data_IF_145278742878
#
_entry.id   IF_145278742878
#
_cell.length_a   1.000
_cell.length_b   1.000
_cell.length_c   1.000
_cell.angle_alpha   90.00
_cell.angle_beta   90.00
_cell.angle_gamma   90.00
#
_symmetry.space_group_name_H-M   'P 1'
#
loop_
_entity.id
_entity.type
_entity.pdbx_description
1 polymer ?
#
# COMPACT_ATOMS: atom_id res chain seq x y z
N UNK A 1 19.00 -20.66 5.54
CA UNK A 1 18.25 -20.68 6.78
C UNK A 1 16.39 -20.39 6.26
N UNK A 2 15.85 -21.16 6.10
CA UNK A 2 14.53 -20.61 5.92
C UNK A 2 13.65 -19.61 6.91
N UNK A 3 12.65 -18.42 6.54
CA UNK A 3 12.24 -17.35 7.13
C UNK A 3 10.70 -17.17 6.76
N UNK A 4 10.14 -17.17 7.85
CA UNK A 4 8.13 -16.93 7.27
C UNK A 4 8.56 -15.67 7.53
N UNK A 5 8.56 -14.85 7.31
CA UNK A 5 8.74 -13.26 7.58
C UNK A 5 6.64 -13.23 7.05
N UNK A 6 6.15 -11.94 7.52
CA UNK A 6 4.70 -11.27 7.10
C UNK A 6 4.79 -10.53 5.80
N UNK A 7 4.40 -10.18 5.31
CA UNK A 7 4.24 -9.71 4.15
C UNK A 7 5.38 -7.98 4.36
N UNK A 8 4.40 -7.24 5.36
CA UNK A 8 5.58 -6.01 5.38
C UNK A 8 6.79 -6.45 5.56
N UNK A 9 7.28 -7.48 6.83
CA UNK A 9 8.50 -7.96 6.86
C UNK A 9 9.44 -8.80 5.77
N UNK A 10 8.73 -9.16 4.84
CA UNK A 10 9.29 -9.57 3.36
C UNK A 10 9.45 -8.10 2.78
N UNK A 11 9.16 -7.31 2.32
CA UNK A 11 9.16 -5.82 1.44
C UNK A 11 10.28 -5.14 2.71
N UNK A 12 10.42 -5.27 3.78
CA UNK A 12 11.56 -4.61 4.37
C UNK A 12 12.74 -5.12 4.20
N UNK A 13 12.71 -6.73 4.33
CA UNK A 13 13.92 -7.44 3.81
C UNK A 13 14.53 -6.95 2.35
N UNK A 14 13.52 -7.03 1.48
CA UNK A 14 13.95 -6.89 -0.26
C UNK A 14 14.45 -5.36 0.16
N UNK A 15 13.54 -4.30 0.47
CA UNK A 15 14.64 -3.18 0.36
C UNK A 15 15.70 -2.72 1.70
N UNK A 16 15.77 -3.69 2.20
CA UNK A 16 17.45 -3.84 2.94
C UNK A 16 18.34 -4.40 1.83
N UNK A 17 17.84 -5.43 1.41
CA UNK A 17 18.71 -5.92 -0.04
C UNK A 17 19.12 -5.03 -0.90
N UNK A 18 18.13 -4.30 -1.33
CA UNK A 18 18.36 -3.02 -2.46
C UNK A 18 19.62 -1.97 -1.67
N UNK A 19 19.48 -1.63 -0.58
CA UNK A 19 20.40 -0.86 0.02
C UNK A 19 19.90 0.66 -0.25
N UNK A 20 21.45 1.43 -0.83
CA UNK A 20 21.23 2.96 -1.08
C UNK A 20 20.46 3.21 -2.48
N UNK A 21 20.25 1.73 -3.33
CA UNK A 21 19.29 1.45 -4.64
C UNK A 21 17.69 1.82 -4.34
N UNK A 22 17.36 1.77 -3.09
CA UNK A 22 15.98 1.87 -2.57
C UNK A 22 15.89 3.31 -2.28
N UNK A 23 16.57 4.56 -2.34
CA UNK A 23 16.38 6.02 -2.10
C UNK A 23 15.70 6.12 -0.90
N UNK A 24 16.00 5.01 0.50
CA UNK A 24 15.37 5.03 1.88
C UNK A 24 15.96 5.86 2.17
N UNK A 25 15.90 7.09 3.05
CA UNK A 25 16.21 7.53 3.85
C UNK A 25 16.95 7.17 5.19
N UNK A 26 17.91 6.74 5.57
CA UNK A 26 18.56 5.92 6.99
C UNK A 26 17.51 6.37 8.47
N UNK A 27 16.87 7.86 8.30
CA UNK A 27 16.10 8.49 9.24
C UNK A 27 14.64 8.20 9.31
N UNK A 28 14.72 7.17 8.50
CA UNK A 28 12.90 6.28 7.99
C UNK A 28 12.60 5.75 9.40
N UNK A 29 11.66 6.10 9.99
CA UNK A 29 10.91 4.98 10.92
C UNK A 29 9.86 4.45 10.24
N UNK A 30 9.72 2.95 10.28
CA UNK A 30 8.61 2.49 9.79
C UNK A 30 7.64 2.25 10.72
N UNK A 31 6.40 3.01 10.57
CA UNK A 31 4.86 2.86 11.27
C UNK A 31 4.26 1.70 10.74
N UNK A 32 3.84 0.86 11.53
CA UNK A 32 2.75 -0.36 11.55
C UNK A 32 1.84 -0.20 11.37
N UNK A 33 0.84 0.78 12.01
CA UNK A 33 -0.22 1.23 11.58
C UNK A 33 -0.59 2.88 11.46
N UNK A 34 -1.20 3.37 10.91
CA UNK A 34 -1.41 4.83 10.92
C UNK A 34 -2.85 5.29 11.39
N UNK A 35 -3.26 4.62 12.46
CA UNK A 35 -4.97 4.67 13.02
C UNK A 35 -4.15 6.03 14.03
N UNK A 36 -3.45 5.93 14.89
CA UNK A 36 -3.40 7.20 15.65
C UNK A 36 -3.14 8.54 14.86
N UNK A 37 -2.47 8.34 13.66
CA UNK A 37 -1.80 9.85 13.09
C UNK A 37 -3.47 9.89 12.47
N UNK A 38 -4.25 8.90 11.45
CA UNK A 38 -5.50 9.68 11.25
C UNK A 38 -6.41 9.89 11.93
N UNK A 39 -6.37 9.50 13.29
CA UNK A 39 -7.13 9.90 14.65
C UNK A 39 -7.10 11.76 14.61
N UNK A 40 -6.13 12.25 14.90
CA UNK A 40 -4.65 13.50 14.97
C UNK A 40 -5.16 14.02 13.92
N UNK A 41 -5.11 13.74 12.75
CA UNK A 41 -5.31 14.28 11.45
C UNK A 41 -6.99 14.78 10.75
N UNK A 42 -7.45 13.94 11.74
CA UNK A 42 -8.69 14.00 11.32
C UNK A 42 -9.75 15.03 12.44
N UNK A 43 -9.47 14.86 13.86
CA UNK A 43 -9.53 15.72 14.89
C UNK A 43 -8.61 17.33 14.59
N UNK A 44 -8.22 17.72 14.00
CA UNK A 44 -7.23 18.86 13.32
C UNK A 44 -8.46 19.34 12.14
N UNK A 45 -8.48 18.63 10.97
CA UNK A 45 -9.54 18.67 10.43
C UNK A 45 -10.84 19.24 10.68
N UNK A 46 -11.44 18.66 11.59
CA UNK A 46 -12.57 18.61 11.87
C UNK A 46 -12.69 19.86 12.76
N UNK A 47 -11.46 20.51 13.88
CA UNK A 47 -11.70 21.62 14.24
C UNK A 47 -11.98 22.91 13.50
N UNK A 48 -10.47 22.73 12.27
CA UNK A 48 -10.46 23.52 11.54
C UNK A 48 -11.31 24.46 10.29
N UNK A 49 -12.16 22.86 9.90
CA UNK A 49 -13.74 23.29 9.16
C UNK A 49 -14.64 23.86 9.61
N UNK A 50 -15.01 23.13 10.58
CA UNK A 50 -16.78 23.13 11.44
C UNK A 50 -16.32 23.72 12.73
N UNK A 51 -15.29 24.01 13.51
CA UNK A 51 -15.61 24.93 14.95
C UNK A 51 -15.95 25.89 15.07
N UNK A 52 -16.22 26.81 14.13
CA UNK A 52 -16.87 28.05 14.00
C UNK A 52 -18.30 28.18 13.36
N UNK A 53 -19.03 26.85 13.17
CA UNK A 53 -20.02 26.40 12.67
C UNK A 53 -21.27 25.76 13.70
N UNK A 54 -22.21 26.66 13.81
CA UNK A 54 -23.13 26.15 15.48
C UNK A 54 -24.02 24.84 14.64
N UNK A 55 -24.54 24.73 13.13
CA UNK A 55 -24.67 23.08 12.70
C UNK A 55 -23.68 23.29 11.72
N UNK A 56 -22.49 21.81 11.63
CA UNK A 56 -21.94 21.51 10.78
C UNK A 56 -22.53 20.47 10.39
N UNK A 57 -22.36 20.24 8.86
CA UNK A 57 -22.83 19.42 7.76
C UNK A 57 -22.59 18.01 8.33
N UNK A 58 -21.19 17.90 8.51
CA UNK A 58 -20.98 16.37 9.34
C UNK A 58 -20.50 16.68 10.37
N UNK A 59 -21.08 15.48 11.31
CA UNK A 59 -20.34 15.15 12.94
C UNK A 59 -19.12 14.87 12.49
N UNK A 60 -18.84 14.55 14.06
CA UNK A 60 -17.07 14.66 14.03
C UNK A 60 -16.57 12.84 14.04
N UNK A 61 -17.60 12.53 14.18
CA UNK A 61 -18.16 10.65 13.43
C UNK A 61 -18.12 10.20 12.27
N UNK A 62 -18.77 10.95 11.33
CA UNK A 62 -18.64 11.02 10.18
C UNK A 62 -17.58 11.25 9.18
N UNK A 63 -16.64 12.51 9.82
CA UNK A 63 -15.30 12.74 9.03
C UNK A 63 -14.43 12.15 9.79
N UNK A 64 -14.10 11.15 10.99
CA UNK A 64 -13.52 10.12 11.33
C UNK A 64 -14.00 9.07 10.30
N UNK A 65 -14.71 8.85 9.55
CA UNK A 65 -15.63 7.27 9.15
C UNK A 65 -14.85 7.63 7.86
N UNK A 66 -14.59 9.13 7.07
CA UNK A 66 -14.74 9.29 5.93
C UNK A 66 -13.30 9.42 5.73
N UNK A 67 -12.52 10.06 6.93
CA UNK A 67 -11.14 9.82 6.81
C UNK A 67 -10.50 8.71 7.08
N UNK A 68 -10.79 7.72 7.39
CA UNK A 68 -10.25 6.47 7.89
C UNK A 68 -10.61 5.33 6.56
N UNK A 69 -11.73 5.50 6.02
CA UNK A 69 -12.12 5.08 4.41
C UNK A 69 -10.97 5.54 3.91
N UNK A 70 -10.71 6.88 3.56
CA UNK A 70 -9.57 7.38 2.65
C UNK A 70 -8.80 6.80 2.55
N UNK A 71 -7.73 6.79 4.11
CA UNK A 71 -6.84 6.26 3.96
C UNK A 71 -6.59 5.23 4.08
N UNK A 72 -7.48 3.97 4.12
CA UNK A 72 -7.27 2.48 4.50
C UNK A 72 -7.34 2.28 3.22
N UNK A 73 -7.60 2.73 1.55
CA UNK A 73 -7.21 2.57 0.28
C UNK A 73 -6.59 3.80 -0.31
N UNK A 74 -5.31 3.57 -0.53
CA UNK A 74 -4.91 4.94 -1.33
C UNK A 74 -5.07 4.83 -2.59
N UNK A 75 -5.29 3.32 -3.11
CA UNK A 75 -5.67 2.91 -4.50
C UNK A 75 -7.04 3.34 -4.93
N UNK A 76 -7.87 3.36 -4.39
CA UNK A 76 -9.51 3.73 -4.38
C UNK A 76 -9.56 5.22 -4.71
N UNK A 77 -10.19 5.48 -6.06
CA UNK A 77 -10.77 6.75 -6.44
C UNK A 77 -11.82 7.35 -5.65
N UNK A 78 -11.36 8.62 -4.97
CA UNK A 78 -12.33 9.40 -4.71
C UNK A 78 -13.65 10.05 -5.09
N UNK A 79 -14.45 9.99 -4.74
CA UNK A 79 -15.66 9.98 -5.24
C UNK A 79 -17.00 10.70 -4.84
N UNK A 80 -17.70 11.18 -5.27
CA UNK A 80 -18.02 12.45 -6.42
C UNK A 80 -17.17 13.53 -6.43
N UNK A 81 -16.17 13.77 -7.29
CA UNK A 81 -15.63 15.36 -7.24
C UNK A 81 -16.62 16.34 -7.40
N UNK A 82 -17.45 16.01 -8.42
CA UNK A 82 -18.35 17.16 -8.94
C UNK A 82 -19.61 17.41 -8.31
N UNK A 83 -19.65 17.11 -6.74
CA UNK A 83 -20.45 16.98 -6.11
C UNK A 83 -20.93 18.64 -5.87
N UNK A 84 -22.53 18.64 -5.84
CA UNK A 84 -23.05 20.24 -5.39
C UNK A 84 -22.32 20.84 -4.32
N UNK A 85 -22.08 22.26 -4.77
CA UNK A 85 -21.24 23.03 -3.26
C UNK A 85 -22.29 22.80 -2.16
N UNK A 86 -21.92 22.93 -1.05
CA UNK A 86 -23.38 23.02 -0.24
C UNK A 86 -23.37 21.36 0.17
N UNK A 87 -23.68 20.26 -0.29
CA UNK A 87 -24.19 18.85 -0.06
C UNK A 87 -23.31 18.29 0.81
N UNK A 88 -23.49 17.31 1.69
CA UNK A 88 -23.16 16.57 2.37
C UNK A 88 -21.93 15.37 1.69
N UNK A 89 -22.32 15.28 0.30
CA UNK A 89 -21.57 14.55 -0.86
C UNK A 89 -20.38 15.16 -0.91
N UNK A 90 -20.27 16.58 -0.95
CA UNK A 90 -19.09 17.65 -1.53
C UNK A 90 -18.15 17.79 -0.37
N UNK A 91 -19.08 18.00 1.38
CA UNK A 91 -18.26 17.85 2.30
C UNK A 91 -17.42 16.78 2.30
N UNK A 92 -17.75 15.63 2.42
CA UNK A 92 -17.55 14.23 2.43
C UNK A 92 -16.30 13.96 1.23
N UNK A 93 -16.50 14.08 0.55
CA UNK A 93 -15.57 14.20 -0.50
C UNK A 93 -14.03 15.01 -0.07
N UNK A 94 -14.25 16.45 0.51
CA UNK A 94 -13.33 17.34 0.46
C UNK A 94 -12.96 16.77 2.04
N UNK A 95 -13.35 16.13 2.83
CA UNK A 95 -12.35 15.88 4.17
C UNK A 95 -11.58 14.85 4.24
N UNK A 96 -12.44 13.93 2.62
CA UNK A 96 -11.35 12.33 1.69
C UNK A 96 -10.02 12.93 1.46
N UNK A 97 -10.27 14.12 0.80
CA UNK A 97 -9.14 14.47 0.05
C UNK A 97 -8.29 15.27 0.83
N UNK A 98 -8.47 15.75 1.96
CA UNK A 98 -7.92 16.71 2.70
C UNK A 98 -7.32 15.73 4.20
N UNK A 99 -7.78 15.14 4.36
CA UNK A 99 -7.28 13.44 5.02
C UNK A 99 -5.90 13.00 4.40
N UNK A 100 -6.07 12.55 2.95
CA UNK A 100 -5.18 11.59 2.82
C UNK A 100 -4.05 12.49 2.50
N UNK A 101 -4.01 14.02 1.78
CA UNK A 101 -2.66 14.83 1.59
C UNK A 101 -2.31 14.97 3.38
N UNK A 102 -3.25 15.54 4.37
CA UNK A 102 -2.40 15.73 5.57
C UNK A 102 -1.80 14.74 6.09
N UNK A 103 -2.68 13.44 6.29
CA UNK A 103 -1.32 12.04 6.30
C UNK A 103 -0.31 12.41 5.67
N UNK A 104 -0.33 11.74 4.72
CA UNK A 104 1.05 11.92 3.70
C UNK A 104 2.14 13.01 3.82
N UNK A 105 1.23 14.30 4.42
CA UNK A 105 2.41 15.31 4.34
C UNK A 105 2.82 15.03 6.08
N UNK A 106 2.28 14.79 7.09
CA UNK A 106 2.57 14.12 8.30
C UNK A 106 3.52 12.93 8.50
N UNK A 107 3.63 12.01 7.61
CA UNK A 107 4.15 11.00 7.34
C UNK A 107 5.38 11.38 6.64
N UNK A 108 5.52 12.17 6.31
CA UNK A 108 7.08 13.01 5.40
C UNK A 108 7.31 13.83 6.00
N UNK A 109 6.87 14.39 7.16
CA UNK A 109 7.42 15.24 8.06
C UNK A 109 8.36 14.94 9.48
N UNK A 110 7.58 14.09 9.54
CA UNK A 110 7.91 13.30 10.22
C UNK A 110 8.76 11.75 10.19
N UNK A 111 9.42 11.52 8.95
CA UNK A 111 10.30 10.24 8.27
C UNK A 111 9.54 9.20 8.69
N UNK A 112 8.18 9.25 8.48
CA UNK A 112 7.68 7.64 8.53
C UNK A 112 7.45 6.95 7.29
N UNK A 113 7.26 5.90 7.13
CA UNK A 113 6.81 5.37 5.87
C UNK A 113 5.89 3.90 6.85
N UNK A 114 4.33 3.93 6.13
CA UNK A 114 3.99 2.50 6.42
C UNK A 114 4.16 1.97 5.41
N UNK A 115 3.01 0.57 5.67
CA UNK A 115 3.18 -0.65 4.36
C UNK A 115 3.00 0.10 3.41
N UNK A 116 2.35 0.47 2.75
CA UNK A 116 1.92 1.05 1.10
C UNK A 116 3.09 1.78 0.90
N UNK A 117 3.44 3.08 1.84
CA UNK A 117 4.73 2.94 1.10
C UNK A 117 5.77 2.77 0.60
N UNK A 118 6.15 1.55 1.01
CA UNK A 118 6.78 0.52 1.66
C UNK A 118 6.98 -0.67 0.12
N UNK A 119 5.85 -0.67 -0.37
CA UNK A 119 5.16 -1.27 -1.85
C UNK A 119 5.50 -0.26 -2.80
N UNK A 120 5.22 0.84 -2.79
CA UNK A 120 5.18 1.84 -3.44
C UNK A 120 6.92 2.22 -3.91
N UNK A 121 7.74 2.06 -2.34
CA UNK A 121 9.19 2.31 -3.08
C UNK A 121 10.00 1.09 -3.70
N UNK A 122 9.41 -0.12 -3.32
CA UNK A 122 9.97 -1.44 -3.74
C UNK A 122 9.64 -1.91 -5.39
N UNK A 123 8.37 -1.54 -5.14
CA UNK A 123 7.88 -0.78 -7.16
C UNK A 123 8.87 -0.47 -7.63
N UNK A 124 9.20 1.23 -7.49
CA UNK A 124 10.04 1.73 -7.89
C UNK A 124 10.96 1.29 -8.08
N UNK A 125 11.97 0.90 -7.03
CA UNK A 125 12.88 0.36 -7.12
C UNK A 125 13.73 -0.89 -7.77
N UNK A 126 12.11 -1.51 -8.24
CA UNK A 126 12.41 -2.73 -9.44
C UNK A 126 12.18 -2.56 -10.17
N UNK A 127 11.38 -1.26 -10.81
CA UNK A 127 10.56 -1.26 -12.26
C UNK A 127 12.09 -0.03 -12.33
N UNK A 128 12.77 0.69 -12.03
CA UNK A 128 13.73 2.07 -12.38
C UNK A 128 14.23 1.77 -13.64
N UNK A 129 14.00 2.47 -14.80
CA UNK A 129 14.85 2.47 -15.98
C UNK A 129 16.43 1.72 -16.13
N UNK A 130 16.94 2.59 -15.28
CA UNK A 130 18.65 2.84 -15.40
C UNK A 130 19.18 1.44 -14.15
N UNK A 131 18.33 1.27 -12.92
CA UNK A 131 19.07 0.23 -12.26
C UNK A 131 18.18 -0.88 -11.80
N UNK A 132 17.09 -0.77 -12.11
CA UNK A 132 15.91 -2.46 -11.63
C UNK A 132 16.59 -3.24 -12.02
N UNK A 133 16.89 -3.85 -13.37
CA UNK A 133 17.39 -4.52 -13.65
C UNK A 133 18.47 -4.81 -12.44
N UNK A 134 19.34 -4.42 -11.72
CA UNK A 134 20.54 -5.04 -10.93
C UNK A 134 19.54 -5.07 -9.39
N UNK A 135 18.69 -4.07 -9.19
CA UNK A 135 17.88 -4.39 -8.41
C UNK A 135 17.20 -5.73 -7.76
N UNK A 136 16.99 -6.41 -9.22
CA UNK A 136 15.96 -7.29 -9.25
C UNK A 136 16.96 -8.44 -8.96
N UNK A 137 18.36 -8.66 -9.59
CA UNK A 137 19.28 -9.26 -9.58
C UNK A 137 19.57 -9.21 -8.11
N UNK A 138 19.63 -8.33 -7.54
CA UNK A 138 20.27 -8.36 -6.06
C UNK A 138 19.36 -9.15 -5.09
N UNK A 139 17.87 -8.81 -5.30
CA UNK A 139 17.01 -9.31 -4.98
C UNK A 139 16.81 -10.88 -4.98
N UNK A 140 16.93 -11.46 -6.41
CA UNK A 140 16.97 -12.94 -6.50
C UNK A 140 18.31 -13.32 -5.86
N UNK A 141 19.67 -13.00 -5.93
CA UNK A 141 20.61 -13.81 -5.42
C UNK A 141 20.25 -13.82 -3.64
N UNK A 142 19.61 -13.03 -3.22
CA UNK A 142 19.12 -13.37 -1.67
C UNK A 142 18.03 -14.26 -1.65
N UNK A 143 17.24 -14.56 -2.66
CA UNK A 143 15.96 -15.19 -2.17
C UNK A 143 15.66 -15.90 -3.30
N UNK A 144 16.32 -17.67 -3.16
CA UNK A 144 16.12 -18.44 -4.33
C UNK A 144 15.33 -19.26 -4.51
N UNK A 145 13.83 -19.09 -3.44
CA UNK A 145 12.60 -19.96 -3.17
C UNK A 145 11.91 -18.79 -2.52
N UNK A 146 11.25 -17.99 -2.98
CA UNK A 146 10.04 -17.13 -2.24
C UNK A 146 8.79 -18.38 -2.53
N UNK A 147 7.81 -18.13 -1.69
CA UNK A 147 7.03 -19.35 -1.25
C UNK A 147 5.68 -18.12 -0.64
N UNK A 148 4.91 -18.17 -0.93
CA UNK A 148 3.68 -16.96 -0.95
C UNK A 148 2.66 -17.37 -1.03
N UNK A 149 2.04 -17.46 0.78
CA UNK A 149 1.06 -18.65 0.95
C UNK A 149 -0.27 -17.47 1.41
N UNK A 150 -1.42 -18.09 1.07
CA UNK A 150 -2.77 -17.51 1.66
C UNK A 150 -2.86 -16.18 -0.10
N UNK A 151 -2.45 -16.57 -1.58
CA UNK A 151 -1.89 -15.52 -2.32
C UNK A 151 -3.47 -15.20 -2.87
N UNK A 152 -4.43 -15.46 -3.11
CA UNK A 152 -5.75 -15.41 -2.96
C UNK A 152 -6.41 -13.94 -2.25
N UNK A 153 -5.80 -13.07 -1.32
CA UNK A 153 -5.49 -12.20 -0.23
C UNK A 153 -4.45 -11.25 -0.80
N UNK A 154 -3.56 -11.15 -1.80
CA UNK A 154 -2.54 -10.77 -2.43
C UNK A 154 -3.26 -9.46 -2.95
N UNK A 155 -3.10 -8.50 -3.24
CA UNK A 155 -3.39 -6.78 -3.82
C UNK A 155 -2.57 -7.25 -5.22
N UNK A 156 -3.07 -6.37 -6.36
CA UNK A 156 -2.12 -5.76 -7.23
C UNK A 156 -1.25 -5.28 -7.08
N UNK A 157 -0.41 -4.69 -5.84
CA UNK A 157 0.95 -4.26 -6.10
C UNK A 157 1.71 -4.90 -5.39
N UNK A 158 1.39 -5.63 -5.01
CA UNK A 158 2.05 -6.75 -4.03
C UNK A 158 2.31 -7.79 -5.20
N UNK A 159 1.57 -7.94 -5.82
CA UNK A 159 1.30 -9.20 -7.12
C UNK A 159 3.00 -8.79 -8.06
N UNK A 160 2.37 -7.35 -8.36
CA UNK A 160 3.68 -6.31 -9.40
C UNK A 160 4.78 -6.71 -8.67
N UNK A 161 5.55 -6.74 -7.91
CA UNK A 161 6.39 -6.80 -6.93
C UNK A 161 7.06 -8.03 -7.40
N UNK A 162 5.91 -8.59 -6.88
CA UNK A 162 6.54 -10.49 -6.87
C UNK A 162 6.77 -10.90 -8.64
N UNK A 163 5.78 -10.81 -9.25
CA UNK A 163 6.02 -11.06 -10.51
C UNK A 163 7.28 -10.20 -11.37
N UNK A 164 7.77 -8.96 -11.02
CA UNK A 164 8.67 -8.05 -11.72
C UNK A 164 10.34 -8.96 -11.08
N UNK A 165 10.09 -9.23 -9.52
CA UNK A 165 11.12 -9.95 -9.00
C UNK A 165 11.79 -11.18 -9.20
N UNK A 166 10.23 -12.06 -9.48
CA UNK A 166 10.85 -13.14 -9.52
C UNK A 166 10.31 -14.26 -10.41
N UNK A 167 8.98 -13.47 -11.89
CA UNK A 167 8.41 -14.13 -12.64
C UNK A 167 9.20 -13.58 -14.15
N UNK A 168 9.00 -15.10 -14.69
CA UNK A 168 9.44 -14.97 -16.37
C UNK A 168 10.53 -14.27 -16.82
N UNK A 169 11.90 -14.86 -16.14
CA UNK A 169 13.03 -14.91 -16.25
C UNK A 169 13.82 -16.28 -16.68
N UNK A 170 14.90 -16.29 -17.62
CA UNK A 170 15.70 -17.61 -17.63
C UNK A 170 16.36 -18.02 -17.42
N UNK A 171 16.41 -17.09 -16.03
CA UNK A 171 17.48 -17.96 -14.81
C UNK A 171 18.20 -18.41 -14.09
N UNK A 172 16.74 -18.98 -14.21
CA UNK A 172 16.27 -20.23 -13.20
C UNK A 172 17.10 -20.19 -12.01
N UNK A 173 17.13 -19.23 -11.45
CA UNK A 173 17.92 -18.93 -9.98
C UNK A 173 17.46 -19.03 -9.11
N UNK A 174 15.94 -18.42 -9.20
CA UNK A 174 15.43 -18.54 -8.19
C UNK A 174 13.69 -18.79 -8.42
N UNK A 175 12.75 -19.30 -7.71
CA UNK A 175 11.70 -20.21 -7.77
C UNK A 175 10.90 -19.39 -7.26
N UNK A 176 9.63 -19.41 -7.47
CA UNK A 176 8.34 -17.98 -7.28
C UNK A 176 6.86 -19.50 -6.99
N UNK A 177 6.36 -19.79 -5.73
CA UNK A 177 5.63 -20.44 -5.75
C UNK A 177 4.53 -20.11 -5.26
N UNK A 178 2.78 -19.40 -5.53
CA UNK A 178 1.97 -19.44 -4.94
C UNK A 178 1.42 -20.43 -4.47
N UNK A 179 0.79 -20.72 -3.27
CA UNK A 179 -0.08 -20.92 -2.48
C UNK A 179 -1.42 -20.39 -2.40
N UNK A 180 -2.52 -20.78 -2.93
CA UNK A 180 -4.22 -20.16 -2.39
C UNK A 180 -5.04 -21.10 -2.69
N UNK A 181 -6.44 -20.20 -2.62
CA UNK A 181 -7.71 -21.10 -2.84
C UNK A 181 -8.38 -19.90 -2.89
N UNK A 182 -8.86 -19.66 -4.34
CA UNK A 182 -9.39 -18.11 -4.78
C UNK A 182 -11.26 -18.17 -3.90
N UNK A 183 -11.53 -19.52 -3.29
CA UNK A 183 -12.69 -19.71 -2.92
C UNK A 183 -12.92 -19.05 -1.64
N UNK A 184 -11.68 -18.90 -0.87
CA UNK A 184 -11.03 -18.49 0.33
C UNK A 184 -11.03 -17.05 0.21
N UNK A 185 -11.04 -16.28 -1.00
CA UNK A 185 -10.48 -14.84 -1.00
C UNK A 185 -11.37 -14.13 -0.28
N UNK A 186 -11.85 -13.54 1.03
CA UNK A 186 -12.76 -12.69 1.96
C UNK A 186 -12.36 -11.60 2.21
N UNK A 187 -11.14 -11.20 1.77
CA UNK A 187 -10.67 -9.66 1.74
C UNK A 187 -10.60 -8.86 0.55
N UNK A 188 -11.35 -8.80 0.14
CA UNK A 188 -11.87 -7.44 -0.99
C UNK A 188 -11.60 -6.49 -0.70
N UNK A 189 -12.02 -6.18 0.53
CA UNK A 189 -12.29 -4.75 1.03
C UNK A 189 -11.07 -4.01 1.48
N UNK A 190 -10.06 -5.38 1.52
CA UNK A 190 -8.72 -5.04 1.98
C UNK A 190 -7.84 -4.29 0.80
N UNK A 191 -8.26 -4.41 -0.26
CA UNK A 191 -7.55 -4.25 -1.69
C UNK A 191 -7.22 -5.59 -2.25
N UNK A 192 -7.45 -6.97 -2.29
CA UNK A 192 -7.49 -8.29 -2.31
C UNK A 192 -8.35 -8.78 -3.63
N UNK A 193 -7.50 -9.06 -4.53
CA UNK A 193 -8.70 -8.82 -6.17
C UNK A 193 -8.19 -10.31 -6.33
N UNK A 194 -10.13 -10.60 -6.63
CA UNK A 194 -9.73 -12.28 -7.32
C UNK A 194 -9.06 -12.30 -8.80
N UNK A 195 -9.28 -11.15 -9.18
CA UNK A 195 -8.90 -10.84 -11.07
C UNK A 195 -7.02 -11.07 -10.66
N UNK A 196 -6.13 -10.43 -10.01
CA UNK A 196 -4.93 -10.88 -9.81
C UNK A 196 -4.38 -12.54 -9.85
N UNK A 197 -5.34 -12.85 -8.81
CA UNK A 197 -5.38 -14.57 -8.73
C UNK A 197 -5.65 -15.29 -9.98
N UNK A 198 -6.45 -14.75 -10.44
CA UNK A 198 -6.58 -15.55 -12.45
C UNK A 198 -5.21 -15.23 -13.24
N UNK A 199 -4.59 -13.57 -12.84
CA UNK A 199 -4.23 -13.19 -13.56
C UNK A 199 -2.56 -13.87 -13.58
N UNK A 200 -2.35 -14.04 -12.10
CA UNK A 200 -1.67 -14.82 -11.94
C UNK A 200 -1.26 -16.73 -12.14
N UNK A 201 -2.43 -17.11 -12.28
CA UNK A 201 -2.53 -18.45 -12.94
C UNK A 201 -2.23 -18.42 -14.01
N UNK A 202 -2.73 -17.75 -14.84
CA UNK A 202 -2.84 -17.47 -16.35
C UNK A 202 -1.11 -17.26 -16.39
N UNK A 203 -0.27 -16.33 -15.88
CA UNK A 203 1.21 -16.42 -16.39
C UNK A 203 1.95 -17.41 -15.31
N UNK A 204 1.34 -18.01 -13.98
CA UNK A 204 2.32 -19.57 -13.90
C UNK A 204 2.74 -20.23 -14.90
N UNK A 205 3.56 -20.90 -15.33
CA UNK A 205 4.41 -22.06 -16.20
C UNK A 205 3.79 -23.12 -15.14
N UNK A 206 2.96 -24.22 -16.09
CA UNK A 206 3.05 -25.65 -15.35
C UNK A 206 4.69 -26.43 -15.40
#
# INVERSE_FOLDING_TARGET
>A
AATSPTTPGFCQQMLTALGTAADVDLATSFLPDVADLVEEVTDDLYVRRFADQSEPILSPRDVRAVARAAVSDHGAVVAPSDAAEGSVAAARYEVAVAARREVEARKRAMHLLDYDDLLVLLRRALTDPEHGATATQRVRSRFRVVMVDEFQDTDPEQWAILRTAFHGRPDESSALVLIGDPKQAIYAFRGADVVTYLQAVEDATD
#
